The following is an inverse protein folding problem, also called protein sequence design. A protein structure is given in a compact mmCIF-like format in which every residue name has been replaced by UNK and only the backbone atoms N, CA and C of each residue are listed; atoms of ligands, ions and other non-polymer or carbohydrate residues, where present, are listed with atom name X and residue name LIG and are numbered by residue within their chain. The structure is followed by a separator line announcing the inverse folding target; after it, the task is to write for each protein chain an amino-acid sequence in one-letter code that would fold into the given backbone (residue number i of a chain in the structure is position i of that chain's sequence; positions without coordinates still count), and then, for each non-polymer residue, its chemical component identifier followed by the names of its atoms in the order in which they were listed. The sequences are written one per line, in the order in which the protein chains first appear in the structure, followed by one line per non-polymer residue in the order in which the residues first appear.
data_IF_466862245774
#
_entry.id   IF_466862245774
#
_cell.length_a   1.000
_cell.length_b   1.000
_cell.length_c   1.000
_cell.angle_alpha   90.00
_cell.angle_beta   90.00
_cell.angle_gamma   90.00
#
_symmetry.space_group_name_H-M   'P 1'
#
loop_
_entity.id
_entity.type
_entity.pdbx_description
1 polymer ?
#
# COMPACT_ATOMS: atom_id res chain seq x y z
N UNK A 1 9.19 44.00 16.07
CA UNK A 1 7.96 43.29 15.84
C UNK A 1 8.04 42.37 14.47
N UNK A 2 8.47 41.43 14.09
CA UNK A 2 8.90 40.46 12.89
C UNK A 2 8.32 39.26 13.03
N UNK A 3 6.91 38.88 13.05
CA UNK A 3 7.07 37.37 13.49
C UNK A 3 7.37 36.41 12.04
N UNK A 4 8.22 35.55 12.60
CA UNK A 4 9.04 34.74 11.57
C UNK A 4 7.91 33.39 11.81
N UNK A 5 6.81 32.79 10.60
CA UNK A 5 6.13 31.97 10.77
C UNK A 5 6.43 30.41 10.08
N UNK A 6 6.72 29.48 11.19
CA UNK A 6 6.95 28.26 10.37
C UNK A 6 6.36 27.80 8.99
N UNK A 7 6.82 27.78 8.03
CA UNK A 7 5.98 26.86 7.38
C UNK A 7 5.76 25.62 7.40
N UNK A 8 4.21 25.24 7.72
CA UNK A 8 3.45 24.39 8.35
C UNK A 8 4.26 22.90 7.29
N UNK A 9 4.38 21.90 7.91
CA UNK A 9 3.99 20.40 7.28
C UNK A 9 4.95 20.03 6.41
N UNK A 10 6.20 19.79 6.83
CA UNK A 10 7.05 19.14 5.59
C UNK A 10 6.40 17.92 6.53
N UNK A 11 5.07 17.06 5.79
CA UNK A 11 4.94 15.76 6.09
C UNK A 11 5.93 14.82 6.13
N UNK A 12 6.25 13.92 7.07
CA UNK A 12 7.08 13.25 7.37
C UNK A 12 7.24 12.32 6.15
N UNK A 13 8.47 12.41 5.70
CA UNK A 13 8.77 11.33 5.08
C UNK A 13 9.36 10.67 5.76
N UNK A 14 8.35 9.69 6.48
CA UNK A 14 7.85 8.41 7.13
C UNK A 14 8.22 7.57 5.95
N UNK A 15 10.26 6.90 6.43
CA UNK A 15 10.29 6.00 5.92
C UNK A 15 8.87 4.73 5.59
N UNK A 16 8.09 5.51 4.37
CA UNK A 16 7.11 4.25 4.08
C UNK A 16 7.66 2.98 3.75
N UNK A 17 7.20 2.15 4.39
CA UNK A 17 7.54 1.11 4.35
C UNK A 17 6.65 0.22 3.37
N UNK A 18 7.15 0.51 2.27
CA UNK A 18 6.27 0.58 0.69
C UNK A 18 6.03 -1.10 0.82
N UNK A 19 4.49 -0.29 1.05
CA UNK A 19 3.92 -1.59 1.26
C UNK A 19 4.30 -2.97 -0.08
N UNK A 20 4.59 -3.89 -0.15
CA UNK A 20 4.25 -4.71 -0.78
C UNK A 20 3.08 -5.44 -1.36
N UNK A 21 2.07 -5.08 -0.97
CA UNK A 21 0.89 -5.64 -1.21
C UNK A 21 -0.12 -4.25 -0.90
N UNK A 22 -0.79 -4.10 -1.98
CA UNK A 22 -2.02 -3.23 -1.90
C UNK A 22 -3.71 -3.89 -2.32
N UNK A 23 -4.25 -3.09 -1.68
CA UNK A 23 -5.73 -3.63 -2.01
C UNK A 23 -6.74 -2.70 -3.22
N UNK A 24 -6.70 -2.96 -4.67
CA UNK A 24 -7.03 -1.95 -5.22
C UNK A 24 -7.97 -2.30 -6.39
N UNK A 25 -8.71 -1.84 -6.89
CA UNK A 25 -9.90 -2.33 -8.05
C UNK A 25 -9.57 -1.85 -9.40
N UNK A 26 -9.74 -3.49 -10.41
CA UNK A 26 -9.46 -3.41 -11.78
C UNK A 26 -10.87 -2.43 -12.35
N UNK A 27 -10.34 -2.20 -13.59
CA UNK A 27 -11.16 -1.57 -14.81
C UNK A 27 -12.46 -2.20 -14.38
N UNK A 28 -12.89 -3.97 -14.33
CA UNK A 28 -14.41 -4.09 -13.80
C UNK A 28 -14.91 -3.69 -12.82
N UNK A 29 -14.28 -2.51 -11.62
CA UNK A 29 -14.68 -2.75 -9.98
C UNK A 29 -14.87 -4.01 -9.46
N UNK A 30 -14.19 -4.99 -10.10
CA UNK A 30 -13.90 -6.17 -8.98
C UNK A 30 -12.15 -5.57 -8.41
N UNK A 31 -12.94 -6.17 -6.95
CA UNK A 31 -11.41 -6.07 -6.01
C UNK A 31 -10.31 -7.21 -6.04
N UNK A 32 -9.08 -6.43 -5.65
CA UNK A 32 -8.30 -7.00 -5.84
C UNK A 32 -6.99 -7.12 -4.75
N UNK A 33 -6.33 -7.31 -4.58
CA UNK A 33 -5.45 -7.46 -4.25
C UNK A 33 -3.56 -7.41 -5.12
N UNK A 34 -3.14 -6.51 -4.93
CA UNK A 34 -1.64 -6.04 -6.05
C UNK A 34 -0.83 -6.53 -5.19
N UNK A 35 0.28 -7.37 -5.78
CA UNK A 35 1.54 -7.07 -5.20
C UNK A 35 2.30 -6.23 -5.89
N UNK A 36 3.26 -5.67 -5.54
CA UNK A 36 4.27 -5.00 -6.00
C UNK A 36 5.43 -5.75 -6.47
N UNK A 37 5.89 -5.58 -8.01
CA UNK A 37 6.86 -6.44 -8.36
C UNK A 37 8.26 -5.40 -8.90
N UNK A 38 8.13 -4.26 -8.50
CA UNK A 38 8.96 -3.20 -8.96
C UNK A 38 8.66 -1.95 -8.45
N UNK A 39 9.55 -1.39 -9.30
CA UNK A 39 8.93 0.39 -8.43
C UNK A 39 7.94 0.89 -8.89
N UNK A 40 7.62 0.53 -10.00
CA UNK A 40 6.06 1.39 -10.39
C UNK A 40 5.39 -0.20 -10.85
N UNK A 41 5.44 -1.21 -10.71
CA UNK A 41 5.18 -2.31 -11.76
C UNK A 41 4.05 -3.41 -10.28
N UNK A 42 3.13 -3.30 -10.53
CA UNK A 42 1.96 -3.99 -10.14
C UNK A 42 1.49 -5.31 -10.46
N UNK A 43 0.93 -6.33 -10.15
CA UNK A 43 0.30 -7.59 -10.63
C UNK A 43 -0.53 -7.79 -9.56
N UNK A 44 -1.76 -8.54 -10.43
CA UNK A 44 -3.19 -9.22 -9.81
C UNK A 44 -2.75 -10.30 -8.81
N UNK A 45 -2.49 -10.23 -7.41
CA UNK A 45 -2.36 -11.73 -6.76
C UNK A 45 -3.65 -12.70 -6.68
N UNK A 46 -4.90 -11.72 -6.47
CA UNK A 46 -6.23 -12.51 -5.70
C UNK A 46 -7.33 -11.47 -5.72
N UNK A 47 -8.36 -12.17 -6.43
CA UNK A 47 -9.88 -11.21 -6.47
C UNK A 47 -10.70 -11.77 -5.12
N UNK A 48 -11.04 -10.33 -4.84
CA UNK A 48 -11.61 -10.95 -3.60
C UNK A 48 -12.98 -10.32 -3.65
N UNK A 49 -14.18 -10.73 -3.41
CA UNK A 49 -15.42 -9.81 -3.62
C UNK A 49 -16.19 -8.87 -2.91
N UNK A 50 -15.13 -8.52 -1.49
CA UNK A 50 -15.07 -7.47 -1.01
C UNK A 50 -14.43 -7.03 -0.89
N UNK A 51 -14.36 -5.31 -0.48
CA UNK A 51 -13.39 -3.89 -0.51
C UNK A 51 -12.57 -4.48 0.99
N UNK A 52 -12.86 -4.97 1.96
CA UNK A 52 -12.68 -5.25 3.22
C UNK A 52 -11.77 -6.59 3.73
N UNK A 53 -12.17 -7.48 2.51
CA UNK A 53 -11.17 -8.83 2.55
C UNK A 53 -10.05 -8.28 1.78
N UNK A 54 -10.43 -7.31 0.42
CA UNK A 54 -8.66 -7.24 0.00
C UNK A 54 -7.66 -6.15 1.05
N UNK A 55 -8.56 -5.72 1.41
CA UNK A 55 -7.61 -4.81 2.69
C UNK A 55 -6.93 -5.82 3.57
N UNK A 56 -7.83 -6.47 4.35
CA UNK A 56 -7.57 -7.50 5.20
C UNK A 56 -6.35 -8.29 4.59
N UNK A 57 -6.44 -8.95 3.56
CA UNK A 57 -5.50 -9.83 3.20
C UNK A 57 -4.12 -8.86 2.93
N UNK A 58 -4.32 -7.70 2.01
CA UNK A 58 -2.98 -7.03 1.89
C UNK A 58 -2.81 -6.50 3.18
N UNK A 59 -3.01 -6.55 3.94
CA UNK A 59 -2.67 -5.62 5.48
C UNK A 59 -1.93 -6.94 6.10
N UNK A 60 -2.31 -8.04 6.02
CA UNK A 60 -2.22 -9.13 6.82
C UNK A 60 -0.38 -9.78 5.62
N UNK A 61 -0.34 -9.33 4.57
CA UNK A 61 0.51 -9.85 3.59
C UNK A 61 1.76 -8.79 3.84
N UNK A 62 1.92 -7.68 4.46
CA UNK A 62 2.44 -6.22 4.68
C UNK A 62 2.69 -6.60 5.90
N UNK A 63 2.47 -7.22 6.77
CA UNK A 63 2.95 -7.55 7.98
C UNK A 63 3.81 -8.58 8.29
N UNK A 64 3.92 -9.63 7.28
CA UNK A 64 4.73 -10.95 6.97
C UNK A 64 5.40 -11.07 5.98
N UNK A 65 6.16 -9.54 5.90
CA UNK A 65 7.19 -9.88 4.76
C UNK A 65 8.53 -10.55 4.94
N UNK A 66 8.73 -11.44 5.58
CA UNK A 66 9.71 -12.35 5.88
C UNK A 66 9.83 -13.82 5.41
N UNK A 67 8.11 -14.53 4.75
CA UNK A 67 8.22 -15.38 3.86
C UNK A 67 8.37 -16.03 2.61
N UNK A 68 9.09 -15.10 2.35
CA UNK A 68 9.43 -15.01 0.66
C UNK A 68 11.04 -15.06 0.17
N UNK A 69 11.90 -15.43 1.62
CA UNK A 69 13.36 -15.52 1.58
C UNK A 69 13.87 -16.60 1.44
N UNK A 70 13.32 -17.43 0.61
CA UNK A 70 14.30 -18.57 0.34
C UNK A 70 14.56 -18.82 -1.22
#
# INVERSE_FOLDING_TARGET
MIENTPHVGKASAFFEVKSQFRADTDQNGDWWVWRRLSTNGWATMRRCDTREDALTIADSLNKDPDRHAI
#
